data_IF_144068486622
#
_entry.id   IF_144068486622
#
_cell.length_a   1.000
_cell.length_b   1.000
_cell.length_c   1.000
_cell.angle_alpha   90.00
_cell.angle_beta   90.00
_cell.angle_gamma   90.00
#
_symmetry.space_group_name_H-M   'P 1'
#
loop_
_entity.id
_entity.type
_entity.pdbx_description
1 polymer ?
#
# COMPACT_ATOMS: atom_id res chain seq x y z
N UNK A 1 17.27 0.13 -44.43
CA UNK A 1 18.37 -0.27 -43.21
C UNK A 1 17.78 -0.86 -42.14
N UNK A 2 18.04 -2.30 -42.66
CA UNK A 2 17.84 -3.14 -41.36
C UNK A 2 18.99 -3.87 -40.18
N UNK A 3 18.57 -2.81 -39.38
CA UNK A 3 19.32 -2.98 -38.18
C UNK A 3 19.35 -4.31 -37.52
N UNK A 4 20.07 -5.37 -38.52
CA UNK A 4 20.74 -6.41 -37.56
C UNK A 4 20.48 -6.49 -36.22
N UNK A 5 20.06 -7.13 -35.18
CA UNK A 5 19.78 -6.87 -33.88
C UNK A 5 21.40 -7.96 -33.25
N UNK A 6 22.26 -7.74 -33.21
CA UNK A 6 23.70 -8.66 -33.01
C UNK A 6 22.96 -9.44 -31.65
N UNK A 7 23.44 -10.37 -31.28
CA UNK A 7 22.92 -11.31 -30.19
C UNK A 7 24.13 -10.88 -29.06
N UNK A 8 23.40 -10.94 -27.85
CA UNK A 8 24.29 -9.65 -26.75
C UNK A 8 25.57 -11.06 -26.39
N UNK A 9 27.08 -10.71 -26.31
CA UNK A 9 27.91 -11.73 -25.91
C UNK A 9 26.76 -12.55 -24.58
N UNK A 10 27.76 -14.03 -24.79
CA UNK A 10 27.51 -14.35 -23.60
C UNK A 10 28.37 -14.01 -22.51
N UNK A 11 27.87 -13.63 -21.33
CA UNK A 11 28.83 -13.16 -20.35
C UNK A 11 29.87 -14.96 -19.77
N UNK A 12 30.87 -14.47 -19.60
CA UNK A 12 31.74 -15.17 -19.16
C UNK A 12 32.09 -15.11 -17.26
N UNK A 13 31.59 -16.06 -16.94
CA UNK A 13 31.34 -15.97 -15.38
C UNK A 13 32.87 -16.14 -14.60
N UNK A 14 33.73 -16.76 -15.16
CA UNK A 14 35.08 -17.29 -14.69
C UNK A 14 36.02 -15.60 -14.44
N UNK A 15 35.58 -14.90 -15.32
CA UNK A 15 36.01 -13.17 -14.78
C UNK A 15 35.77 -12.59 -13.30
N UNK A 16 37.17 -12.44 -13.43
CA UNK A 16 37.01 -11.68 -11.89
C UNK A 16 36.37 -10.13 -11.51
N UNK A 17 35.22 -10.21 -12.54
CA UNK A 17 34.12 -9.02 -12.53
C UNK A 17 32.96 -9.65 -11.70
N UNK A 18 32.96 -11.02 -12.34
CA UNK A 18 31.70 -11.64 -11.19
C UNK A 18 32.15 -12.68 -10.05
N UNK A 19 33.13 -12.09 -9.56
CA UNK A 19 33.64 -13.35 -8.69
C UNK A 19 32.34 -13.07 -7.21
N UNK A 20 32.16 -11.92 -7.09
CA UNK A 20 31.16 -11.90 -6.12
C UNK A 20 29.84 -12.27 -6.15
N UNK A 21 29.41 -12.91 -7.53
CA UNK A 21 28.44 -12.88 -8.21
C UNK A 21 28.38 -14.64 -7.77
N UNK A 22 29.42 -15.03 -7.95
CA UNK A 22 29.68 -16.25 -7.93
C UNK A 22 30.06 -16.92 -6.52
N UNK A 23 30.45 -15.80 -5.32
CA UNK A 23 30.78 -16.09 -4.46
C UNK A 23 29.25 -16.20 -3.70
N UNK A 24 27.92 -15.17 -4.00
CA UNK A 24 26.94 -15.38 -3.68
C UNK A 24 26.04 -16.39 -3.83
N UNK A 25 26.48 -17.30 -5.01
CA UNK A 25 25.84 -17.90 -5.56
C UNK A 25 26.06 -19.92 -4.99
N UNK A 26 27.81 -19.89 -4.44
CA UNK A 26 28.26 -20.59 -3.63
C UNK A 26 27.82 -20.47 -2.64
N UNK A 27 27.18 -19.59 -1.67
CA UNK A 27 26.62 -19.52 -0.50
C UNK A 27 25.42 -19.58 -0.26
N UNK A 28 24.62 -19.43 -1.54
CA UNK A 28 23.30 -19.56 -1.31
C UNK A 28 22.99 -21.25 -1.77
N UNK A 29 23.49 -21.92 -2.21
CA UNK A 29 23.42 -23.27 -3.02
C UNK A 29 24.08 -24.72 -2.54
N UNK A 30 25.25 -23.71 -1.68
CA UNK A 30 26.26 -25.05 -0.70
C UNK A 30 27.41 -25.44 -2.00
N UNK A 31 27.45 -24.82 -3.21
CA UNK A 31 28.01 -25.97 -4.67
C UNK A 31 29.23 -25.23 -4.67
N UNK A 32 30.41 -25.63 -4.72
CA UNK A 32 31.98 -25.21 -5.21
C UNK A 32 31.91 -23.69 -6.83
N UNK A 33 33.00 -23.69 -6.49
CA UNK A 33 33.01 -22.74 -7.57
C UNK A 33 32.66 -22.70 -8.78
N UNK A 34 33.34 -24.02 -9.18
CA UNK A 34 33.08 -24.16 -10.86
C UNK A 34 31.60 -24.43 -11.14
N UNK A 35 30.87 -25.55 -10.10
CA UNK A 35 28.81 -25.80 -10.19
C UNK A 35 28.30 -24.22 -10.11
N UNK A 36 29.18 -23.19 -9.36
CA UNK A 36 28.36 -22.49 -9.15
C UNK A 36 28.48 -21.10 -10.45
N UNK A 37 29.47 -21.60 -11.44
CA UNK A 37 29.75 -20.93 -12.35
C UNK A 37 28.77 -21.59 -13.64
N UNK A 38 29.10 -22.77 -13.28
CA UNK A 38 27.93 -23.89 -14.57
C UNK A 38 26.58 -23.55 -14.37
N UNK A 39 26.05 -22.85 -12.95
CA UNK A 39 24.64 -23.24 -12.84
C UNK A 39 24.45 -21.33 -13.16
N UNK A 40 24.93 -20.28 -13.05
CA UNK A 40 25.29 -19.39 -13.84
C UNK A 40 24.85 -19.17 -15.02
N UNK A 41 25.70 -19.88 -15.81
CA UNK A 41 25.65 -20.06 -17.24
C UNK A 41 24.39 -20.91 -17.80
N UNK A 42 24.21 -21.58 -16.88
CA UNK A 42 22.71 -22.36 -17.28
C UNK A 42 21.52 -21.60 -17.04
N UNK A 43 21.25 -20.73 -15.94
CA UNK A 43 20.62 -19.61 -15.94
C UNK A 43 20.35 -18.33 -16.48
N UNK A 44 21.34 -17.63 -17.06
CA UNK A 44 21.51 -17.28 -18.28
C UNK A 44 20.77 -17.31 -19.71
N UNK A 45 21.21 -19.01 -19.69
CA UNK A 45 20.21 -19.65 -21.23
C UNK A 45 18.62 -19.88 -20.64
N UNK A 46 18.43 -19.97 -19.30
CA UNK A 46 17.05 -20.04 -19.47
C UNK A 46 16.12 -19.15 -19.07
N UNK A 47 16.69 -17.91 -19.13
CA UNK A 47 15.83 -16.69 -18.38
C UNK A 47 15.54 -16.03 -19.84
N UNK A 48 16.18 -16.80 -20.94
CA UNK A 48 15.94 -16.08 -22.09
C UNK A 48 16.74 -14.68 -22.90
N UNK A 49 17.58 -14.13 -21.89
CA UNK A 49 18.36 -12.55 -21.83
C UNK A 49 19.42 -13.20 -22.56
N UNK A 50 19.95 -14.02 -23.00
CA UNK A 50 20.75 -14.51 -23.99
C UNK A 50 20.24 -15.30 -25.69
N UNK A 51 19.22 -15.32 -25.88
CA UNK A 51 18.95 -15.83 -27.30
C UNK A 51 17.35 -15.53 -27.68
N UNK A 52 17.19 -14.85 -28.72
CA UNK A 52 16.47 -14.82 -29.87
C UNK A 52 16.15 -16.38 -30.27
N UNK A 53 14.94 -17.39 -30.03
CA UNK A 53 14.83 -18.65 -30.34
C UNK A 53 14.97 -18.56 -32.07
N UNK A 54 15.63 -19.68 -33.33
CA UNK A 54 15.50 -19.82 -34.35
C UNK A 54 14.56 -20.53 -34.12
N UNK A 55 13.30 -20.51 -35.44
CA UNK A 55 12.08 -21.34 -35.54
C UNK A 55 12.38 -22.76 -35.39
N UNK A 56 11.06 -22.99 -34.74
CA UNK A 56 10.55 -24.10 -35.03
C UNK A 56 9.27 -24.09 -35.59
N UNK A 57 9.35 -25.02 -36.40
CA UNK A 57 7.99 -25.47 -37.66
C UNK A 57 6.99 -25.82 -37.08
N UNK A 58 5.66 -24.86 -37.08
CA UNK A 58 4.52 -25.19 -36.65
C UNK A 58 3.93 -26.46 -37.32
N UNK A 59 3.89 -27.73 -36.40
CA UNK A 59 2.84 -28.57 -37.00
C UNK A 59 1.65 -28.15 -36.67
N UNK A 60 0.99 -28.23 -38.21
CA UNK A 60 -0.34 -28.27 -39.31
C UNK A 60 -1.19 -29.14 -38.95
N UNK A 61 -2.23 -29.14 -38.09
CA UNK A 61 -3.37 -29.80 -37.96
C UNK A 61 -4.63 -29.35 -38.18
N UNK A 62 -5.02 -29.06 -39.57
CA UNK A 62 -6.77 -28.33 -40.14
C UNK A 62 -7.48 -28.94 -38.93
N UNK A 63 -9.11 -28.41 -39.56
CA UNK A 63 -9.46 -28.04 -41.07
C UNK A 63 -11.09 -27.70 -40.66
N UNK A 64 -11.67 -26.40 -41.24
CA UNK A 64 -12.49 -26.43 -42.30
C UNK A 64 -12.69 -25.00 -42.29
N UNK A 65 -13.38 -24.65 -43.72
CA UNK A 65 -14.32 -24.45 -44.52
C UNK A 65 -14.50 -22.67 -44.47
N UNK A 66 -13.67 -22.01 -45.49
CA UNK A 66 -14.44 -21.39 -46.76
C UNK A 66 -15.34 -20.19 -46.58
N UNK A 67 -14.86 -19.03 -47.25
CA UNK A 67 -15.31 -18.67 -48.61
C UNK A 67 -14.04 -17.31 -48.74
N UNK A 68 -13.30 -16.97 -50.17
CA UNK A 68 -13.42 -17.14 -51.21
C UNK A 68 -13.66 -15.70 -52.36
N UNK A 69 -13.11 -15.08 -52.40
CA UNK A 69 -13.12 -14.34 -53.66
C UNK A 69 -11.51 -13.62 -53.81
N UNK A 70 -11.24 -13.80 -55.40
CA UNK A 70 -9.97 -13.62 -55.71
C UNK A 70 -9.93 -12.30 -56.21
N UNK A 71 -8.72 -11.58 -56.82
CA UNK A 71 -8.93 -11.04 -57.40
C UNK A 71 -7.19 -10.25 -57.83
N UNK A 72 -6.92 -10.99 -59.55
CA UNK A 72 -5.81 -10.70 -60.40
C UNK A 72 -5.31 -9.42 -60.46
N UNK A 73 -3.63 -9.70 -60.47
CA UNK A 73 -2.56 -9.18 -60.74
C UNK A 73 -2.70 -8.74 -62.16
N UNK A 74 -2.11 -7.64 -63.24
CA UNK A 74 -0.43 -7.80 -63.16
C UNK A 74 0.19 -6.35 -63.02
N UNK A 75 1.43 -6.13 -62.76
CA UNK A 75 2.49 -6.50 -62.93
C UNK A 75 3.66 -5.52 -64.20
N UNK A 76 4.83 -4.73 -63.96
CA UNK A 76 5.35 -4.37 -65.01
C UNK A 76 6.90 -4.50 -64.19
N UNK A 77 7.95 -4.64 -65.44
CA UNK A 77 8.94 -4.84 -65.95
C UNK A 77 10.13 -4.12 -65.56
N UNK A 78 11.60 -4.02 -65.61
CA UNK A 78 12.45 -3.25 -65.00
C UNK A 78 12.91 -2.08 -65.99
N UNK A 79 14.09 -1.55 -65.54
CA UNK A 79 14.72 -0.90 -66.62
C UNK A 79 16.21 -0.53 -66.27
N UNK A 80 17.14 -1.44 -67.22
CA UNK A 80 18.78 -0.86 -66.95
C UNK A 80 19.39 0.14 -67.30
N UNK A 81 21.09 0.70 -67.19
CA UNK A 81 21.48 1.77 -67.42
C UNK A 81 21.66 2.99 -66.88
N UNK A 82 22.50 3.35 -66.30
CA UNK A 82 24.14 3.69 -67.04
C UNK A 82 25.19 3.97 -65.64
N UNK A 83 26.23 3.68 -65.69
CA UNK A 83 27.73 4.61 -65.30
C UNK A 83 28.27 5.82 -64.95
N UNK A 84 29.03 5.76 -63.95
CA UNK A 84 30.36 6.28 -64.43
C UNK A 84 30.17 7.73 -62.88
N UNK A 85 31.03 7.15 -61.84
CA UNK A 85 32.38 8.46 -61.54
C UNK A 85 33.63 7.36 -60.93
N UNK A 86 34.61 7.17 -61.66
CA UNK A 86 35.66 7.14 -61.30
C UNK A 86 36.53 7.80 -60.22
N UNK A 87 37.03 7.74 -58.77
CA UNK A 87 38.25 8.21 -58.63
C UNK A 87 38.15 9.22 -57.32
N UNK A 88 38.92 8.23 -56.09
CA UNK A 88 40.14 8.51 -55.38
C UNK A 88 40.07 7.06 -54.13
N UNK A 89 40.57 6.84 -53.84
CA UNK A 89 41.30 6.29 -52.05
C UNK A 89 42.39 7.28 -51.93
N UNK A 90 42.48 7.17 -50.19
CA UNK A 90 43.42 8.05 -49.52
C UNK A 90 43.06 9.60 -48.94
N UNK A 91 42.32 9.32 -48.01
CA UNK A 91 42.62 10.82 -46.73
C UNK A 91 42.68 9.81 -45.79
N UNK A 92 43.83 9.74 -44.78
CA UNK A 92 43.66 8.74 -43.53
C UNK A 92 42.93 9.71 -42.74
N UNK A 93 42.00 9.32 -42.26
CA UNK A 93 41.56 9.98 -40.99
C UNK A 93 42.13 9.65 -39.81
N UNK A 94 42.20 10.75 -39.29
CA UNK A 94 43.30 11.45 -38.42
C UNK A 94 42.49 11.32 -36.89
N UNK A 95 43.19 10.60 -36.14
CA UNK A 95 43.00 10.05 -34.59
C UNK A 95 41.90 11.73 -34.14
N UNK A 96 40.64 11.45 -34.07
CA UNK A 96 40.02 12.89 -33.38
C UNK A 96 40.56 12.77 -31.80
N UNK A 97 40.68 13.75 -31.07
CA UNK A 97 41.50 14.32 -29.99
C UNK A 97 40.29 13.79 -29.70
N UNK A 98 40.72 13.36 -27.73
CA UNK A 98 39.49 12.82 -27.06
C UNK A 98 38.86 14.92 -26.94
N UNK A 99 37.63 14.29 -26.44
CA UNK A 99 36.95 15.64 -26.25
C UNK A 99 37.28 15.80 -24.95
N UNK A 100 37.24 17.22 -24.63
CA UNK A 100 37.97 17.91 -23.30
C UNK A 100 37.16 17.59 -22.38
N UNK A 101 37.29 16.55 -21.41
CA UNK A 101 36.76 16.08 -20.25
C UNK A 101 36.05 17.60 -19.40
N UNK A 102 34.43 17.29 -19.46
CA UNK A 102 33.41 18.24 -19.38
C UNK A 102 33.75 18.66 -17.72
N UNK A 103 34.02 20.15 -17.80
CA UNK A 103 34.56 20.51 -16.60
C UNK A 103 33.57 20.76 -15.66
N UNK A 104 33.63 20.20 -14.45
CA UNK A 104 32.92 20.76 -12.91
C UNK A 104 31.88 21.90 -13.59
N UNK A 105 30.98 22.48 -13.33
CA UNK A 105 30.75 23.06 -13.34
C UNK A 105 30.48 24.48 -12.41
N UNK A 106 31.30 25.75 -12.06
CA UNK A 106 31.79 26.37 -10.98
C UNK A 106 30.56 26.45 -9.96
N UNK A 107 30.45 25.95 -8.90
CA UNK A 107 29.30 25.63 -7.44
C UNK A 107 29.54 27.53 -7.71
N UNK A 108 27.69 27.64 -7.50
CA UNK A 108 27.30 29.16 -7.54
C UNK A 108 26.75 29.21 -6.22
N UNK A 109 27.96 30.12 -5.46
CA UNK A 109 27.38 30.65 -3.76
C UNK A 109 26.97 31.47 -4.01
N UNK A 110 25.68 31.83 -3.10
CA UNK A 110 24.51 32.93 -2.80
C UNK A 110 24.95 32.78 -1.71
N UNK A 111 25.43 34.05 -1.28
CA UNK A 111 25.50 34.46 0.48
C UNK A 111 25.03 35.17 1.04
N UNK A 112 23.73 35.22 0.05
CA UNK A 112 22.16 36.21 0.67
C UNK A 112 21.00 34.68 0.95
N UNK A 113 21.39 33.40 0.53
CA UNK A 113 20.40 32.82 0.20
C UNK A 113 20.79 31.87 2.04
N UNK A 114 19.51 32.17 2.77
CA UNK A 114 19.68 30.97 4.17
C UNK A 114 19.37 30.11 4.35
N UNK A 115 19.66 29.10 4.69
CA UNK A 115 18.92 27.69 4.98
C UNK A 115 17.56 28.10 5.49
N UNK A 116 16.86 27.50 4.83
CA UNK A 116 14.88 27.45 5.28
C UNK A 116 15.07 27.34 6.77
N UNK A 117 14.14 28.02 7.32
CA UNK A 117 14.10 27.92 9.08
C UNK A 117 13.24 26.82 9.25
N UNK A 118 12.85 25.60 8.60
CA UNK A 118 12.51 24.53 8.53
C UNK A 118 12.89 23.47 7.43
N UNK A 119 13.59 22.69 7.75
CA UNK A 119 14.45 21.47 6.61
C UNK A 119 13.38 21.10 6.65
N UNK A 120 12.44 20.76 5.87
CA UNK A 120 11.83 19.57 5.40
C UNK A 120 12.27 17.71 4.90
N UNK A 121 11.44 17.34 5.59
CA UNK A 121 11.73 15.96 5.62
C UNK A 121 11.86 15.17 3.96
N UNK A 122 13.25 14.79 3.86
CA UNK A 122 12.90 14.53 1.86
C UNK A 122 12.60 12.87 1.83
N UNK A 123 11.64 12.04 1.31
CA UNK A 123 11.25 10.96 1.13
C UNK A 123 12.37 10.21 0.25
N UNK A 124 12.56 8.89 0.39
CA UNK A 124 13.69 8.28 -0.31
C UNK A 124 13.37 8.53 -2.04
N UNK A 125 15.33 8.47 -2.29
CA UNK A 125 15.21 8.86 -3.71
C UNK A 125 14.30 7.86 -4.37
N UNK A 126 14.06 6.57 -4.74
CA UNK A 126 13.48 5.82 -5.10
C UNK A 126 12.11 6.06 -5.25
N UNK A 127 11.23 6.73 -4.06
CA UNK A 127 10.22 7.01 -3.92
C UNK A 127 9.99 8.52 -5.08
N UNK A 128 11.15 9.21 -5.11
CA UNK A 128 10.61 10.32 -5.74
C UNK A 128 11.19 10.16 -7.09
N UNK A 129 11.94 9.07 -7.74
CA UNK A 129 12.05 8.33 -8.79
C UNK A 129 11.04 7.74 -9.62
N UNK A 130 9.97 6.69 -8.86
CA UNK A 130 8.84 6.58 -8.97
C UNK A 130 7.74 7.46 -9.13
N UNK A 131 7.77 8.18 -8.22
CA UNK A 131 6.86 9.76 -8.85
C UNK A 131 7.08 9.80 -10.25
N UNK A 132 8.22 10.70 -10.23
CA UNK A 132 8.75 11.14 -12.14
C UNK A 132 8.54 10.17 -12.97
N UNK A 133 8.30 9.29 -12.48
CA UNK A 133 8.15 8.23 -13.87
C UNK A 133 6.32 8.06 -13.89
N UNK A 134 5.81 8.63 -13.04
CA UNK A 134 4.30 8.45 -12.62
C UNK A 134 4.07 6.87 -12.60
N UNK A 135 4.92 5.79 -11.67
CA UNK A 135 4.59 5.09 -11.12
C UNK A 135 4.11 4.74 -10.19
N UNK A 136 3.96 3.65 -9.43
CA UNK A 136 2.42 3.28 -8.16
C UNK A 136 3.76 3.18 -6.77
N UNK A 137 3.50 4.34 -6.36
CA UNK A 137 4.77 4.11 -4.79
C UNK A 137 3.88 3.73 -3.35
N UNK A 138 3.94 2.72 -2.72
CA UNK A 138 3.30 2.97 -1.40
C UNK A 138 3.57 4.16 -0.39
N UNK A 139 2.29 4.43 0.19
CA UNK A 139 2.57 5.57 0.92
C UNK A 139 3.85 5.64 2.37
N UNK A 140 4.26 4.27 2.64
CA UNK A 140 4.88 4.32 3.63
C UNK A 140 6.01 4.84 3.38
N UNK A 141 6.39 5.51 1.99
CA UNK A 141 8.43 6.29 1.73
C UNK A 141 7.53 7.96 2.29
N UNK A 142 6.45 8.62 2.74
CA UNK A 142 6.11 9.36 2.96
C UNK A 142 5.67 9.56 4.20
N UNK A 143 5.50 8.06 5.28
CA UNK A 143 5.09 8.30 6.55
C UNK A 143 6.61 8.46 7.43
N UNK A 144 6.34 9.18 8.82
CA UNK A 144 7.18 9.33 9.46
C UNK A 144 8.86 8.30 9.61
N UNK A 145 8.42 7.02 9.77
CA UNK A 145 8.88 5.88 9.67
C UNK A 145 9.86 5.93 8.17
N UNK A 146 8.93 6.10 7.43
CA UNK A 146 10.25 5.99 5.77
C UNK A 146 11.26 7.22 5.71
N UNK A 147 10.56 8.50 6.31
CA UNK A 147 11.38 9.83 5.84
C UNK A 147 11.91 9.46 6.83
N UNK A 148 12.81 9.13 8.04
CA UNK A 148 13.43 8.82 8.62
C UNK A 148 14.44 7.37 8.20
N UNK A 149 14.10 6.30 7.58
CA UNK A 149 14.53 5.66 7.12
C UNK A 149 15.25 6.40 5.63
N UNK A 150 15.16 7.03 5.36
CA UNK A 150 15.32 7.79 3.79
C UNK A 150 16.86 8.77 4.21
N UNK A 151 16.61 9.75 5.29
CA UNK A 151 17.48 10.09 5.84
C UNK A 151 18.70 9.42 6.51
N UNK A 152 18.61 8.30 7.27
CA UNK A 152 19.53 7.12 7.37
C UNK A 152 20.63 6.60 6.53
N UNK A 153 19.63 6.42 5.27
CA UNK A 153 20.10 5.91 4.08
C UNK A 153 21.49 7.34 3.27
N UNK A 154 21.17 8.14 3.19
CA UNK A 154 21.58 9.47 2.73
C UNK A 154 22.81 10.27 3.95
N UNK A 155 22.91 9.49 4.79
CA UNK A 155 23.80 9.65 6.13
C UNK A 155 25.24 8.70 6.36
N UNK A 156 24.07 6.75 5.66
CA UNK A 156 25.28 6.07 5.55
C UNK A 156 26.12 5.72 4.00
N UNK A 157 25.68 6.46 3.01
CA UNK A 157 25.79 6.33 1.61
C UNK A 157 27.85 6.43 1.63
N UNK A 158 28.35 6.99 2.56
CA UNK A 158 29.80 7.22 2.76
C UNK A 158 30.73 6.87 3.18
N UNK A 159 30.24 5.27 3.90
CA UNK A 159 31.72 4.58 4.02
C UNK A 159 31.65 3.19 3.36
N UNK A 160 30.96 2.31 2.55
CA UNK A 160 31.14 1.25 1.71
C UNK A 160 29.98 1.21 0.70
N UNK A 161 29.22 2.16 0.30
CA UNK A 161 28.20 1.86 -0.16
C UNK A 161 28.81 1.65 -2.00
N UNK A 162 28.06 0.89 -3.16
CA UNK A 162 28.30 1.19 -4.45
C UNK A 162 28.02 2.03 -4.58
N UNK A 163 28.60 2.85 -5.12
CA UNK A 163 28.54 3.79 -6.49
C UNK A 163 27.82 3.40 -7.48
N UNK A 164 26.73 4.07 -7.64
CA UNK A 164 25.79 3.41 -9.16
C UNK A 164 25.94 5.10 -9.76
N UNK A 165 26.46 4.64 -11.01
CA UNK A 165 26.75 5.78 -11.99
C UNK A 165 25.13 6.18 -12.66
N UNK A 166 24.39 6.76 -12.79
CA UNK A 166 23.16 6.81 -13.29
C UNK A 166 23.24 8.26 -14.43
N UNK A 167 22.50 7.76 -16.07
CA UNK A 167 22.63 8.90 -17.06
C UNK A 167 21.24 10.05 -16.37
N UNK A 168 21.10 10.78 -16.03
CA UNK A 168 19.95 12.37 -15.66
C UNK A 168 19.43 12.22 -17.24
N UNK A 169 18.43 12.51 -17.67
CA UNK A 169 17.59 13.14 -18.74
C UNK A 169 18.43 14.03 -19.77
N UNK A 170 19.61 15.15 -19.00
CA UNK A 170 19.70 15.99 -19.82
C UNK A 170 21.25 15.51 -20.26
N UNK A 171 21.71 14.17 -20.66
CA UNK A 171 22.70 13.92 -20.47
C UNK A 171 24.06 13.86 -19.38
N UNK A 172 23.72 14.55 -18.18
CA UNK A 172 24.60 14.55 -17.05
C UNK A 172 24.36 13.07 -16.64
N UNK A 173 25.76 13.09 -16.08
CA UNK A 173 25.68 11.66 -15.39
C UNK A 173 25.90 11.73 -13.60
N UNK A 174 24.95 11.23 -12.70
CA UNK A 174 24.94 11.45 -11.65
C UNK A 174 25.70 10.19 -11.02
N UNK A 175 26.58 10.20 -10.15
CA UNK A 175 26.77 9.01 -9.30
C UNK A 175 26.13 9.08 -7.62
N UNK A 176 25.23 8.03 -7.87
CA UNK A 176 24.64 8.43 -6.35
C UNK A 176 24.93 6.40 -5.99
N UNK A 177 24.64 6.16 -4.66
CA UNK A 177 24.29 4.62 -3.99
C UNK A 177 23.60 4.25 -4.36
N UNK A 178 23.85 2.94 -4.74
CA UNK A 178 22.95 1.92 -5.47
C UNK A 178 21.90 1.61 -4.25
N UNK A 179 22.32 1.63 -3.43
CA UNK A 179 21.17 1.18 -2.00
C UNK A 179 19.95 2.79 -1.88
N UNK A 180 20.33 3.89 -2.30
CA UNK A 180 19.69 4.80 -2.31
C UNK A 180 18.29 4.84 -3.53
N UNK A 181 18.62 3.84 -4.68
CA UNK A 181 17.79 3.37 -5.40
C UNK A 181 17.25 2.30 -5.52
N UNK A 182 17.18 1.19 -4.65
CA UNK A 182 16.57 0.18 -4.42
C UNK A 182 15.45 0.28 -3.33
N UNK A 183 14.59 -0.18 -3.40
CA UNK A 183 13.18 -0.07 -2.43
C UNK A 183 13.88 -0.96 -1.11
N UNK A 184 13.34 0.00 -0.44
CA UNK A 184 13.01 -0.35 1.40
C UNK A 184 12.40 -1.48 1.41
N UNK A 185 13.13 -2.89 1.89
CA UNK A 185 12.67 -3.72 2.73
C UNK A 185 11.46 -3.94 3.63
N UNK A 186 11.68 -2.52 4.55
CA UNK A 186 10.61 -1.94 5.61
C UNK A 186 9.17 -1.31 4.72
N UNK A 187 9.43 -1.35 3.26
CA UNK A 187 8.40 -0.96 2.78
C UNK A 187 6.97 -1.61 2.94
N UNK A 188 6.16 -0.55 3.67
CA UNK A 188 4.58 -1.25 4.01
C UNK A 188 3.69 -1.55 2.25
N UNK A 189 3.12 -1.59 2.34
CA UNK A 189 1.61 -1.91 1.08
C UNK A 189 0.43 -0.60 2.26
N UNK A 190 -0.15 -0.20 1.85
CA UNK A 190 -1.05 0.90 1.69
C UNK A 190 -2.01 0.61 2.90
N UNK A 191 -2.41 -0.81 2.80
CA UNK A 191 -3.33 -1.23 3.52
C UNK A 191 -2.80 -2.00 5.00
N UNK A 192 -1.55 -2.07 5.06
CA UNK A 192 -0.37 -2.48 6.34
C UNK A 192 -0.28 -1.38 7.19
N UNK A 193 -0.46 0.06 6.95
CA UNK A 193 -0.58 1.48 7.50
C UNK A 193 -1.44 1.44 8.51
N UNK A 194 -1.25 2.24 9.65
CA UNK A 194 -2.10 2.88 10.13
C UNK A 194 -3.39 3.89 9.62
N UNK A 195 -4.80 4.18 9.80
CA UNK A 195 -5.46 5.30 9.03
C UNK A 195 -4.70 6.39 9.34
N UNK A 196 -4.16 6.83 10.57
CA UNK A 196 -3.52 8.30 10.48
C UNK A 196 -2.03 8.08 10.31
N UNK A 197 -0.86 7.44 10.17
CA UNK A 197 -0.55 7.24 8.96
C UNK A 197 -0.24 7.22 7.74
N UNK A 198 -1.67 7.07 6.87
CA UNK A 198 -1.78 6.77 5.55
C UNK A 198 -2.35 8.46 5.43
N UNK A 199 -3.02 8.77 6.51
CA UNK A 199 -3.54 10.36 6.09
C UNK A 199 -2.63 10.98 6.34
N UNK A 200 -1.63 11.00 6.87
CA UNK A 200 -0.26 11.71 7.82
C UNK A 200 0.28 11.89 6.43
N UNK A 201 0.76 10.74 5.08
CA UNK A 201 1.78 10.69 4.44
C UNK A 201 0.82 11.13 2.76
N UNK A 202 -0.20 11.46 2.82
CA UNK A 202 -0.87 11.57 1.99
C UNK A 202 -0.43 13.33 1.92
N UNK A 203 -0.13 14.38 2.97
CA UNK A 203 0.21 15.72 1.99
C UNK A 203 1.25 15.37 1.81
N UNK A 204 2.40 14.88 2.06
CA UNK A 204 3.77 14.73 1.57
C UNK A 204 3.87 14.19 -0.39
N UNK A 205 2.66 13.03 -0.09
CA UNK A 205 2.30 12.35 -1.72
C UNK A 205 1.71 13.29 -2.62
N UNK A 206 1.28 14.55 -2.02
CA UNK A 206 0.42 15.38 -2.95
C UNK A 206 1.95 16.32 -3.13
N UNK A 207 2.51 17.01 -2.07
CA UNK A 207 3.03 17.78 -2.40
C UNK A 207 3.96 17.00 -3.80
N UNK A 208 4.81 15.91 -3.24
CA UNK A 208 5.47 15.11 -4.36
C UNK A 208 4.88 14.94 -5.96
N UNK A 209 3.75 14.81 -6.01
CA UNK A 209 3.01 14.51 -7.54
C UNK A 209 2.94 16.09 -7.78
N UNK A 210 2.91 16.96 -7.12
CA UNK A 210 3.07 18.15 -7.83
C UNK A 210 4.71 18.91 -8.16
N UNK A 211 5.14 18.56 -7.19
CA UNK A 211 6.57 18.91 -7.80
C UNK A 211 7.17 17.97 -8.95
N UNK A 212 6.74 16.96 -9.00
CA UNK A 212 6.81 15.91 -10.27
C UNK A 212 5.84 16.40 -11.29
N UNK A 213 5.12 17.36 -11.68
CA UNK A 213 4.26 17.97 -12.81
C UNK A 213 3.24 17.13 -13.15
N UNK A 214 2.75 16.19 -12.40
CA UNK A 214 1.49 15.39 -12.48
C UNK A 214 0.58 15.84 -13.55
N UNK A 215 0.15 17.08 -13.04
CA UNK A 215 -0.42 18.36 -13.63
C UNK A 215 -1.65 18.30 -12.59
N UNK A 216 -2.60 19.45 -13.24
CA UNK A 216 -3.51 19.64 -12.10
C UNK A 216 -4.74 18.84 -11.84
N UNK A 217 -5.48 18.75 -12.81
CA UNK A 217 -6.47 17.43 -12.98
C UNK A 217 -6.00 16.44 -11.81
N UNK A 218 -4.88 15.90 -12.10
CA UNK A 218 -4.64 14.35 -11.55
C UNK A 218 -4.53 15.04 -9.80
N UNK A 219 -3.91 16.17 -9.54
CA UNK A 219 -3.02 16.62 -8.32
C UNK A 219 -4.74 16.91 -7.30
N UNK A 220 -5.90 17.34 -8.37
CA UNK A 220 -6.79 18.14 -7.98
C UNK A 220 -8.06 16.38 -7.34
N UNK A 221 -7.82 15.54 -8.67
CA UNK A 221 -8.25 14.12 -8.26
C UNK A 221 -7.98 13.42 -7.01
N UNK A 222 -6.24 13.13 -6.60
CA UNK A 222 -5.87 12.42 -5.89
C UNK A 222 -6.50 13.20 -4.29
N UNK A 223 -6.44 14.61 -3.97
CA UNK A 223 -6.73 15.40 -3.50
C UNK A 223 -8.20 14.88 -2.87
N UNK A 224 -9.50 15.49 -3.60
CA UNK A 224 -10.82 14.37 -3.70
C UNK A 224 -10.80 13.36 -3.41
N UNK A 225 -10.02 12.18 -3.63
CA UNK A 225 -10.12 10.95 -3.21
C UNK A 225 -9.54 10.92 -1.52
N UNK A 226 -8.74 11.56 -1.62
CA UNK A 226 -8.25 11.55 -0.10
C UNK A 226 -9.13 11.98 0.87
N UNK A 227 -9.55 12.99 0.69
CA UNK A 227 -10.98 13.92 1.19
C UNK A 227 -12.52 12.94 1.33
N UNK A 228 -12.66 12.41 0.36
CA UNK A 228 -13.73 11.59 0.75
C UNK A 228 -13.66 10.18 1.07
N UNK A 229 -12.39 9.75 1.45
CA UNK A 229 -11.68 8.63 2.09
C UNK A 229 -11.86 9.23 3.90
N UNK A 230 -11.65 10.73 4.13
CA UNK A 230 -11.61 10.92 5.42
C UNK A 230 -12.85 11.07 5.90
N UNK A 231 -13.55 11.32 5.35
CA UNK A 231 -15.38 11.97 5.47
C UNK A 231 -16.27 10.73 5.27
N UNK A 232 -15.92 9.38 4.57
CA UNK A 232 -16.64 8.61 3.95
C UNK A 232 -17.33 8.02 5.57
N UNK A 233 -18.78 7.58 5.68
CA UNK A 233 -19.46 7.41 6.30
C UNK A 233 -19.08 5.47 7.24
N UNK A 234 -18.16 4.81 6.50
CA UNK A 234 -17.84 3.76 6.55
C UNK A 234 -17.31 4.03 7.99
N UNK A 235 -16.28 4.84 8.08
CA UNK A 235 -14.96 5.43 8.81
C UNK A 235 -15.70 5.66 10.15
N UNK A 236 -17.33 5.78 10.71
CA UNK A 236 -17.93 5.72 11.68
C UNK A 236 -18.07 4.62 12.33
N UNK A 237 -17.55 3.44 12.06
CA UNK A 237 -17.43 1.93 12.34
C UNK A 237 -15.88 1.47 13.05
N UNK A 238 -15.29 2.36 13.08
CA UNK A 238 -14.07 2.30 13.96
C UNK A 238 -12.63 1.83 13.21
N UNK A 239 -12.33 0.64 13.50
CA UNK A 239 -10.86 0.34 13.06
C UNK A 239 -11.76 -0.48 11.98
N UNK A 240 -12.53 -1.14 11.82
CA UNK A 240 -13.00 -1.86 11.08
C UNK A 240 -13.26 -1.04 9.64
N UNK A 241 -13.84 -0.06 9.84
CA UNK A 241 -14.08 0.98 8.55
C UNK A 241 -12.66 1.34 8.28
N UNK A 242 -11.81 1.63 9.27
CA UNK A 242 -10.13 2.40 8.26
C UNK A 242 -9.80 1.11 7.99
N UNK A 243 -9.48 -0.10 8.35
CA UNK A 243 -9.12 -1.03 7.12
C UNK A 243 -9.66 -1.58 5.97
N UNK A 244 -11.32 -1.26 6.24
CA UNK A 244 -11.63 -1.50 4.83
C UNK A 244 -11.29 -0.12 3.98
N UNK A 245 -11.49 0.83 4.37
CA UNK A 245 -11.03 2.57 3.65
C UNK A 245 -9.41 1.98 2.83
N UNK A 246 -8.62 1.77 3.90
CA UNK A 246 -7.21 1.30 3.59
C UNK A 246 -6.52 0.56 2.14
N UNK A 247 -7.45 -0.65 2.57
CA UNK A 247 -7.48 -1.86 1.64
C UNK A 247 -7.95 -1.16 0.32
N UNK A 248 -9.25 -0.88 0.34
CA UNK A 248 -9.82 -0.15 -0.60
C UNK A 248 -8.82 0.72 -1.34
N UNK A 249 -8.24 1.94 -0.54
CA UNK A 249 -7.09 3.18 -1.60
C UNK A 249 -5.91 2.19 -1.94
N UNK A 250 -5.63 1.17 -1.14
CA UNK A 250 -4.04 0.62 -2.07
C UNK A 250 -4.15 -0.14 -2.79
N UNK A 251 -5.80 -1.11 -3.19
CA UNK A 251 -6.26 -1.35 -4.72
C UNK A 251 -6.62 -0.48 -5.27
N UNK A 252 -7.43 0.96 -5.15
CA UNK A 252 -7.68 1.71 -6.32
C UNK A 252 -6.18 2.68 -6.57
N UNK A 253 -5.71 2.82 -5.79
CA UNK A 253 -4.54 3.56 -5.95
C UNK A 253 -3.68 2.53 -7.30
N UNK A 254 -3.08 1.31 -6.24
CA UNK A 254 -2.35 0.37 -7.83
C UNK A 254 -3.43 -0.07 -9.24
N UNK A 255 -4.76 0.02 -8.77
CA UNK A 255 -5.28 -0.41 -10.45
C UNK A 255 -4.82 0.88 -11.06
N UNK A 256 -4.83 2.04 -10.84
CA UNK A 256 -5.42 3.73 -11.48
C UNK A 256 -3.76 3.75 -12.23
N UNK A 257 -2.64 2.73 -11.11
CA UNK A 257 -1.44 3.15 -12.15
C UNK A 257 -1.37 2.27 -13.06
N UNK A 258 -1.85 1.04 -12.97
CA UNK A 258 -1.44 -0.10 -14.06
C UNK A 258 -2.95 0.79 -15.01
N UNK A 259 -3.97 1.34 -15.26
CA UNK A 259 -4.33 1.79 -16.13
C UNK A 259 -4.21 3.16 -16.78
N UNK A 260 -3.03 3.83 -15.63
CA UNK A 260 -2.20 5.10 -16.20
C UNK A 260 -1.22 4.61 -16.98
N UNK A 261 -0.76 3.43 -17.33
CA UNK A 261 0.38 2.67 -18.68
C UNK A 261 -0.22 2.51 -19.62
N UNK A 262 -1.38 1.72 -19.15
CA UNK A 262 -2.31 1.87 -20.40
C UNK A 262 -3.03 3.16 -21.26
N UNK A 263 -3.17 3.92 -20.67
CA UNK A 263 -3.28 5.80 -21.19
C UNK A 263 -4.77 5.40 -20.94
N UNK A 264 -5.12 5.04 -19.83
CA UNK A 264 -6.44 4.47 -19.58
C UNK A 264 -6.90 4.92 -17.59
N UNK A 265 -6.25 6.09 -17.43
CA UNK A 265 -6.47 6.34 -15.80
C UNK A 265 -7.80 7.11 -15.84
N UNK A 266 -8.71 6.56 -15.02
CA UNK A 266 -9.76 7.49 -14.14
C UNK A 266 -9.52 8.21 -13.18
N UNK A 267 -10.64 8.65 -12.65
CA UNK A 267 -10.72 9.95 -11.80
C UNK A 267 -11.18 8.95 -10.38
N UNK A 268 -10.04 8.88 -10.02
CA UNK A 268 -9.15 8.44 -8.75
C UNK A 268 -10.62 8.70 -7.18
N UNK A 269 -11.03 9.93 -7.38
CA UNK A 269 -11.73 10.85 -6.42
C UNK A 269 -13.32 9.99 -6.37
N UNK A 270 -13.67 9.44 -7.63
CA UNK A 270 -15.28 8.77 -7.79
C UNK A 270 -14.64 7.24 -6.54
N UNK A 271 -15.26 7.42 -5.50
CA UNK A 271 -15.57 6.18 -4.41
C UNK A 271 -16.44 5.06 -4.98
N UNK A 272 -15.82 4.03 -5.50
CA UNK A 272 -16.06 2.35 -5.97
C UNK A 272 -16.87 1.86 -5.00
N UNK A 273 -18.26 2.29 -4.47
CA UNK A 273 -18.96 2.14 -3.21
C UNK A 273 -19.30 0.21 -3.29
N UNK A 274 -19.53 -0.42 -4.55
CA UNK A 274 -19.60 -1.30 -4.55
C UNK A 274 -18.24 -1.97 -4.19
N UNK A 275 -17.21 -1.55 -4.72
CA UNK A 275 -16.06 -2.50 -4.32
C UNK A 275 -15.71 -2.34 -2.95
N UNK A 276 -16.35 -1.17 -2.53
CA UNK A 276 -16.02 -0.61 -1.01
C UNK A 276 -16.83 -1.69 -0.27
N UNK A 277 -17.53 -1.66 -0.80
CA UNK A 277 -18.59 -3.09 0.18
C UNK A 277 -18.18 -4.28 0.32
N UNK A 278 -18.03 -4.65 -1.31
CA UNK A 278 -17.41 -6.48 -1.20
C UNK A 278 -16.12 -6.19 -0.22
N UNK A 279 -15.08 -5.02 -0.52
CA UNK A 279 -13.73 -5.35 0.57
C UNK A 279 -13.90 -5.72 1.93
N UNK A 280 -15.32 -4.71 2.77
CA UNK A 280 -16.20 -4.87 3.86
C UNK A 280 -16.41 -6.13 3.91
N UNK A 281 -17.20 -7.01 3.26
CA UNK A 281 -17.90 -7.88 4.05
C UNK A 281 -16.28 -9.29 3.28
N UNK A 282 -15.53 -9.05 2.61
CA UNK A 282 -14.23 -9.65 2.40
C UNK A 282 -13.61 -9.95 3.94
N UNK A 283 -13.40 -8.68 4.45
CA UNK A 283 -12.69 -8.21 5.94
C UNK A 283 -13.52 -9.13 7.04
N UNK A 284 -14.76 -8.63 7.00
CA UNK A 284 -15.67 -9.62 8.24
C UNK A 284 -15.58 -10.94 7.76
N UNK A 285 -15.76 -11.82 6.18
CA UNK A 285 -15.39 -13.31 6.47
C UNK A 285 -14.03 -13.87 7.48
N UNK A 286 -12.97 -13.11 6.66
CA UNK A 286 -11.97 -13.53 7.26
C UNK A 286 -11.55 -13.19 8.52
N UNK A 287 -12.37 -12.31 9.51
CA UNK A 287 -12.45 -11.67 10.82
C UNK A 287 -12.99 -13.42 11.49
N UNK A 288 -14.24 -13.86 11.45
CA UNK A 288 -15.01 -14.68 11.77
C UNK A 288 -14.40 -15.82 11.26
N UNK A 289 -13.60 -16.09 10.20
CA UNK A 289 -12.35 -17.45 10.13
C UNK A 289 -11.42 -17.56 11.10
N UNK A 290 -10.83 -16.26 11.29
CA UNK A 290 -9.65 -16.55 12.33
C UNK A 290 -10.33 -16.25 13.71
N UNK A 291 -11.38 -16.13 13.82
CA UNK A 291 -12.08 -16.20 15.57
C UNK A 291 -12.19 -17.64 15.11
N UNK A 292 -12.75 -18.16 14.09
CA UNK A 292 -13.20 -19.67 14.73
C UNK A 292 -12.17 -20.46 14.76
N UNK A 293 -10.99 -20.18 13.92
CA UNK A 293 -9.70 -21.02 13.98
C UNK A 293 -9.12 -20.98 15.38
N UNK A 294 -9.01 -19.85 15.51
CA UNK A 294 -8.41 -19.26 17.16
C UNK A 294 -9.20 -20.37 18.17
N UNK A 295 -10.66 -20.94 18.18
CA UNK A 295 -11.66 -20.80 19.10
C UNK A 295 -11.44 -22.74 19.07
N UNK A 296 -11.27 -22.57 17.69
CA UNK A 296 -10.70 -24.20 17.43
C UNK A 296 -9.73 -25.04 17.77
N UNK A 297 -8.03 -23.78 17.48
CA UNK A 297 -6.93 -23.99 18.25
C UNK A 297 -7.02 -24.24 19.81
N UNK A 298 -7.32 -23.50 20.66
CA UNK A 298 -7.68 -23.14 22.11
C UNK A 298 -8.59 -25.05 22.65
N UNK A 299 -9.86 -25.33 22.02
CA UNK A 299 -10.18 -26.27 21.97
C UNK A 299 -9.28 -27.61 22.21
N UNK A 300 -8.60 -27.85 20.88
CA UNK A 300 -7.64 -28.52 20.25
C UNK A 300 -6.65 -28.98 21.04
N UNK A 301 -6.32 -27.48 21.94
CA UNK A 301 -5.40 -27.57 23.52
C UNK A 301 -6.16 -28.08 24.49
N UNK A 302 -6.97 -28.06 25.10
CA UNK A 302 -7.67 -28.44 26.15
C UNK A 302 -8.37 -29.55 25.75
N UNK A 303 -8.62 -30.20 25.19
CA UNK A 303 -9.40 -31.32 24.82
C UNK A 303 -8.57 -32.40 23.38
N UNK A 304 -7.26 -32.67 23.85
CA UNK A 304 -6.61 -33.46 22.56
C UNK A 304 -7.35 -34.74 22.05
N UNK A 305 -8.52 -35.54 23.16
CA UNK A 305 -9.27 -36.20 22.77
C UNK A 305 -10.61 -35.99 22.10
N UNK A 306 -10.52 -35.15 21.59
CA UNK A 306 -12.16 -34.05 20.87
C UNK A 306 -11.46 -33.84 18.88
N UNK A 307 -10.03 -33.94 19.35
CA UNK A 307 -9.12 -33.64 17.66
C UNK A 307 -9.61 -34.23 16.72
N UNK A 308 -9.66 -35.35 16.89
CA UNK A 308 -10.58 -36.35 15.81
C UNK A 308 -11.39 -36.09 14.89
N UNK A 309 -12.70 -35.98 15.93
CA UNK A 309 -13.92 -35.56 15.34
C UNK A 309 -14.66 -34.43 14.48
N UNK A 310 -13.94 -32.82 15.13
CA UNK A 310 -14.09 -31.93 15.11
C UNK A 310 -13.02 -31.43 13.74
N UNK A 311 -12.16 -31.71 13.42
CA UNK A 311 -11.37 -31.29 12.05
C UNK A 311 -12.16 -32.04 10.78
N UNK A 312 -12.81 -33.15 10.88
CA UNK A 312 -13.79 -33.76 9.71
C UNK A 312 -14.71 -32.93 9.24
N UNK A 313 -15.79 -32.07 10.68
CA UNK A 313 -16.94 -31.50 10.74
C UNK A 313 -16.52 -29.81 9.68
N UNK A 314 -15.29 -29.41 10.20
CA UNK A 314 -14.93 -27.72 9.95
C UNK A 314 -14.81 -28.06 8.34
N UNK A 315 -14.29 -28.93 7.32
CA UNK A 315 -14.20 -29.08 6.29
C UNK A 315 -15.43 -28.90 5.25
N UNK A 316 -16.51 -29.74 5.98
CA UNK A 316 -17.62 -30.28 4.73
C UNK A 316 -19.20 -28.90 5.14
N UNK A 317 -18.82 -27.72 5.34
CA UNK A 317 -19.50 -26.95 4.57
C UNK A 317 -19.19 -25.21 4.31
N UNK A 318 -18.83 -25.08 3.51
CA UNK A 318 -18.12 -23.59 2.35
C UNK A 318 -19.54 -23.75 1.54
N UNK A 319 -20.26 -24.16 1.04
CA UNK A 319 -21.15 -24.08 0.04
C UNK A 319 -22.57 -23.26 1.09
N UNK A 320 -22.67 -24.64 2.02
CA UNK A 320 -24.22 -24.09 2.61
C UNK A 320 -24.73 -22.68 3.04
N UNK A 321 -23.00 -22.12 3.46
CA UNK A 321 -23.33 -20.50 4.40
C UNK A 321 -23.69 -19.81 3.96
N UNK A 322 -23.54 -19.75 2.21
CA UNK A 322 -23.92 -18.67 1.40
C UNK A 322 -25.30 -18.84 0.93
N UNK A 323 -26.28 -19.55 1.41
CA UNK A 323 -27.40 -19.65 0.92
C UNK A 323 -28.33 -18.97 2.23
N UNK A 324 -28.09 -19.24 3.24
CA UNK A 324 -29.04 -18.95 4.71
C UNK A 324 -28.78 -17.72 4.95
N UNK A 325 -28.17 -16.53 4.15
CA UNK A 325 -27.90 -14.94 4.26
C UNK A 325 -29.15 -14.31 3.72
N UNK A 326 -29.68 -14.37 3.44
CA UNK A 326 -31.07 -13.53 3.40
C UNK A 326 -31.98 -13.81 3.98
N UNK A 327 -32.30 -14.47 5.27
CA UNK A 327 -33.37 -14.18 6.29
C UNK A 327 -33.35 -13.36 7.48
N UNK A 328 -33.70 -12.14 7.86
CA UNK A 328 -33.59 -11.36 8.90
C UNK A 328 -34.67 -12.18 9.76
N UNK A 329 -34.31 -13.00 10.48
CA UNK A 329 -35.06 -13.70 11.47
C UNK A 329 -34.00 -13.84 12.58
N UNK A 330 -34.47 -14.18 13.41
CA UNK A 330 -33.53 -14.12 15.05
C UNK A 330 -33.34 -15.46 15.43
N UNK A 331 -33.76 -16.52 14.74
CA UNK A 331 -32.79 -17.99 14.96
C UNK A 331 -31.49 -18.00 14.82
N UNK A 332 -30.74 -17.32 14.12
CA UNK A 332 -29.23 -17.40 13.81
C UNK A 332 -28.66 -17.17 15.24
N UNK A 333 -29.21 -16.82 16.09
CA UNK A 333 -28.74 -16.67 17.56
C UNK A 333 -28.66 -18.11 18.57
N UNK A 334 -29.66 -19.19 17.94
CA UNK A 334 -29.91 -20.02 18.09
C UNK A 334 -28.68 -21.51 18.06
N UNK A 335 -28.24 -21.39 16.92
CA UNK A 335 -27.41 -22.35 16.13
C UNK A 335 -26.55 -22.88 16.70
N UNK A 336 -25.36 -21.82 17.69
CA UNK A 336 -24.34 -21.69 18.57
C UNK A 336 -24.95 -22.65 19.27
N UNK A 337 -26.24 -22.39 20.39
CA UNK A 337 -26.67 -23.00 21.29
C UNK A 337 -26.88 -24.63 20.86
N UNK A 338 -27.52 -24.76 19.66
CA UNK A 338 -27.92 -26.39 19.44
C UNK A 338 -26.78 -27.00 19.07
N UNK A 339 -25.84 -26.33 18.13
CA UNK A 339 -24.51 -27.05 18.55
C UNK A 339 -23.84 -27.62 19.64
N UNK A 340 -24.16 -26.77 20.19
CA UNK A 340 -23.40 -26.78 21.91
C UNK A 340 -24.40 -27.94 22.46
N UNK A 341 -25.65 -28.65 22.14
CA UNK A 341 -26.63 -28.79 23.24
C UNK A 341 -26.18 -30.74 22.99
N UNK A 342 -25.50 -31.26 22.26
CA UNK A 342 -24.96 -32.74 22.59
C UNK A 342 -23.62 -32.68 23.25
N UNK A 343 -22.69 -31.35 23.00
CA UNK A 343 -21.37 -31.35 23.46
C UNK A 343 -21.81 -31.41 25.37
N UNK A 344 -22.76 -30.21 25.89
CA UNK A 344 -23.53 -30.12 27.16
C UNK A 344 -24.06 -31.41 27.60
N UNK A 345 -24.32 -32.43 26.90
CA UNK A 345 -25.08 -33.37 27.05
C UNK A 345 -24.19 -34.66 27.51
N UNK A 346 -23.10 -34.54 26.59
CA UNK A 346 -21.88 -35.29 26.60
C UNK A 346 -20.94 -34.91 27.76
N UNK A 347 -20.54 -33.43 28.21
CA UNK A 347 -20.37 -33.35 29.18
C UNK A 347 -20.61 -33.45 30.89
N UNK A 348 -22.21 -33.54 30.87
CA UNK A 348 -22.98 -33.88 32.05
C UNK A 348 -22.84 -35.23 32.29
N UNK A 349 -22.68 -36.04 31.18
CA UNK A 349 -22.54 -37.58 31.49
C UNK A 349 -21.10 -38.05 31.77
N UNK A 350 -20.26 -36.99 31.78
CA UNK A 350 -18.61 -37.53 32.36
C UNK A 350 -18.35 -36.65 33.25
N UNK A 351 -19.36 -36.12 34.30
CA UNK A 351 -18.74 -35.68 35.77
C UNK A 351 -18.82 -36.29 36.88
N UNK A 352 -18.48 -38.03 36.59
CA UNK A 352 -18.56 -38.96 37.64
C UNK A 352 -17.25 -39.17 38.17
N UNK A 353 -16.28 -38.73 37.32
CA UNK A 353 -15.01 -38.77 37.61
C UNK A 353 -13.52 -37.46 37.81
N UNK A 354 -13.59 -36.72 39.00
CA UNK A 354 -12.64 -35.84 38.89
C UNK A 354 -12.23 -35.88 40.44
N UNK A 355 -11.03 -36.09 40.94
CA UNK A 355 -10.95 -36.18 42.38
C UNK A 355 -9.87 -34.97 42.74
N UNK A 356 -10.71 -34.04 43.44
CA UNK A 356 -9.28 -32.74 44.04
C UNK A 356 -8.27 -33.48 44.53
N UNK A 357 -6.99 -32.81 45.00
CA UNK A 357 -6.25 -32.75 45.65
C UNK A 357 -6.45 -32.14 46.76
N UNK A 358 -5.83 -32.80 47.91
CA UNK A 358 -6.00 -31.23 49.37
C UNK A 358 -4.57 -30.43 49.10
N UNK A 359 -5.22 -28.99 49.85
CA UNK A 359 -3.68 -28.32 49.76
C UNK A 359 -3.57 -28.56 51.06
N UNK A 360 -2.27 -28.82 51.40
CA UNK A 360 -1.10 -28.80 52.26
C UNK A 360 -0.99 -27.83 53.17
N UNK A 361 -1.33 -27.97 54.37
CA UNK A 361 -1.06 -27.08 55.68
C UNK A 361 0.52 -27.13 56.16
N UNK A 362 0.88 -25.81 55.87
CA UNK A 362 2.53 -25.53 56.79
C UNK A 362 2.58 -24.67 57.68
N UNK A 363 2.39 -25.39 59.05
CA UNK A 363 2.83 -24.56 60.01
C UNK A 363 3.75 -24.14 60.34
N UNK A 364 4.40 -22.67 60.47
CA UNK A 364 5.27 -22.37 61.47
C UNK A 364 5.04 -21.03 62.19
N UNK A 365 5.60 -21.21 63.77
CA UNK A 365 4.69 -20.49 64.58
C UNK A 365 5.62 -18.89 65.31
N UNK A 366 5.60 -18.16 65.74
CA UNK A 366 5.77 -17.24 67.06
C UNK A 366 5.34 -16.05 66.88
N UNK A 367 3.96 -15.98 67.89
CA UNK A 367 3.99 -14.99 69.19
C UNK A 367 3.74 -13.49 68.92
N UNK A 368 2.68 -12.76 68.78
CA UNK A 368 2.24 -11.94 69.67
C UNK A 368 0.88 -11.44 69.83
N UNK A 369 -0.08 -11.39 71.28
CA UNK A 369 -1.66 -11.48 71.48
C UNK A 369 -1.73 -9.75 72.00
N UNK A 370 -2.42 -9.44 72.32
CA UNK A 370 -3.58 -8.61 71.49
C UNK A 370 -4.48 -7.54 71.06
N UNK A 371 -5.30 -7.20 70.23
CA UNK A 371 -6.57 -6.40 70.78
C UNK A 371 -7.63 -6.64 70.14
N UNK A 372 -8.65 -6.72 71.21
CA UNK A 372 -10.37 -7.24 70.88
C UNK A 372 -10.72 -5.71 69.84
N UNK A 373 -11.67 -6.39 68.64
CA UNK A 373 -12.76 -5.82 68.63
C UNK A 373 -14.04 -6.70 68.26
N UNK A 374 -14.87 -6.77 68.69
CA UNK A 374 -16.04 -7.43 68.51
C UNK A 374 -16.82 -6.28 67.72
N UNK A 375 -18.11 -6.62 66.58
CA UNK A 375 -19.21 -5.98 66.58
C UNK A 375 -20.11 -7.09 65.81
N UNK A 376 -21.35 -6.63 66.27
CA UNK A 376 -22.17 -7.93 66.30
C UNK A 376 -23.06 -7.51 65.22
N UNK A 377 -23.80 -8.09 64.37
CA UNK A 377 -24.94 -8.42 63.61
C UNK A 377 -26.12 -8.63 64.19
N UNK A 378 -27.11 -8.27 64.61
CA UNK A 378 -28.69 -8.60 64.69
C UNK A 378 -29.56 -7.89 63.61
N UNK A 379 -30.58 -8.82 63.15
CA UNK A 379 -31.52 -8.65 62.30
C UNK A 379 -32.28 -7.59 63.30
N UNK A 380 -33.29 -7.64 63.17
CA UNK A 380 -34.48 -8.10 62.40
C UNK A 380 -36.03 -7.12 62.41
N UNK A 381 -36.80 -6.74 61.12
CA UNK A 381 -37.92 -7.56 61.22
C UNK A 381 -39.00 -7.34 60.30
N UNK A 382 -40.03 -7.85 59.53
CA UNK A 382 -41.00 -7.76 58.65
C UNK A 382 -42.26 -6.72 59.60
N UNK A 383 -43.05 -6.18 58.21
CA UNK A 383 -44.80 -6.15 58.71
C UNK A 383 -45.13 -5.06 57.24
N UNK A 384 -45.95 -6.58 56.76
CA UNK A 384 -47.23 -6.33 55.65
C UNK A 384 -48.10 -5.62 55.85
N UNK A 385 -48.52 -4.17 55.09
CA UNK A 385 -49.31 -4.09 54.04
C UNK A 385 -50.78 -3.68 54.91
N UNK A 386 -51.78 -3.31 53.57
CA UNK A 386 -51.84 -2.99 52.58
C UNK A 386 -53.34 -1.65 52.28
N UNK A 387 -53.59 -1.49 50.93
CA UNK A 387 -54.77 -1.01 50.53
C UNK A 387 -54.27 0.68 49.82
N UNK A 388 -54.82 1.26 48.79
CA UNK A 388 -56.07 0.80 47.98
C UNK A 388 -56.21 1.85 46.35
N UNK A 389 -56.36 1.44 45.16
CA UNK A 389 -56.53 1.60 44.00
C UNK A 389 -57.21 2.87 44.46
N UNK A 390 -57.11 4.15 42.94
CA UNK A 390 -58.19 4.97 42.52
C UNK A 390 -57.03 6.26 41.50
N UNK A 391 -57.65 6.46 40.35
CA UNK A 391 -57.44 6.54 39.29
C UNK A 391 -57.90 8.14 38.79
N UNK A 392 -57.47 8.69 37.42
CA UNK A 392 -57.72 10.15 37.11
C UNK A 392 -58.24 11.17 37.43
N UNK A 393 -57.75 12.67 36.90
CA UNK A 393 -57.21 12.72 34.94
C UNK A 393 -56.40 14.24 35.30
N UNK A 394 -55.48 14.44 34.28
CA UNK A 394 -55.26 15.44 33.33
C UNK A 394 -55.17 16.77 33.69
N UNK A 395 -54.27 17.85 33.16
CA UNK A 395 -54.39 18.91 32.61
C UNK A 395 -53.82 20.08 33.55
N UNK A 396 -52.51 20.75 33.68
CA UNK A 396 -52.08 22.15 33.42
C UNK A 396 -50.68 22.13 33.26
N UNK A 397 -50.43 23.60 32.33
CA UNK A 397 -48.57 23.27 32.25
C UNK A 397 -47.95 24.50 32.61
N UNK A 398 -46.31 24.03 33.08
CA UNK A 398 -45.53 25.03 32.87
C UNK A 398 -45.18 26.08 33.43
N UNK A 399 -44.32 26.26 34.60
CA UNK A 399 -43.69 27.14 34.48
C UNK A 399 -42.41 27.06 34.86
N UNK A 400 -41.25 27.47 34.05
CA UNK A 400 -39.87 26.99 34.43
C UNK A 400 -39.29 28.29 35.80
N UNK A 401 -38.70 27.68 36.86
CA UNK A 401 -37.99 28.05 37.68
C UNK A 401 -36.38 28.07 37.92
N UNK A 402 -35.44 29.04 37.65
CA UNK A 402 -34.14 29.00 37.72
C UNK A 402 -33.61 28.68 38.63
N UNK A 403 -32.53 27.88 38.57
CA UNK A 403 -31.64 27.70 39.45
C UNK A 403 -30.10 28.70 39.38
N UNK A 404 -29.58 29.75 39.73
CA UNK A 404 -28.37 29.99 39.76
C UNK A 404 -27.08 29.17 39.30
N UNK A 405 -25.84 29.47 38.84
CA UNK A 405 -24.56 29.47 39.52
C UNK A 405 -23.89 29.32 37.67
N UNK A 406 -23.65 29.95 37.12
CA UNK A 406 -22.17 29.80 36.16
C UNK A 406 -20.98 30.01 37.00
N UNK A 407 -20.17 28.73 36.21
CA UNK A 407 -18.79 28.69 36.36
C UNK A 407 -18.04 29.35 35.18
N UNK A 408 -16.35 30.52 35.62
CA UNK A 408 -16.20 31.03 34.97
C UNK A 408 -15.79 30.36 33.09
N UNK A 409 -15.96 31.09 31.98
CA UNK A 409 -15.98 31.07 31.01
C UNK A 409 -14.15 31.38 30.05
N UNK A 410 -13.45 30.84 30.40
CA UNK A 410 -12.10 30.77 29.34
C UNK A 410 -12.37 31.63 28.24
N UNK A 411 -12.32 32.85 27.51
CA UNK A 411 -12.31 33.84 26.61
C UNK A 411 -11.68 33.50 25.35
N UNK A 412 -11.87 32.16 24.53
CA UNK A 412 -10.56 32.38 23.23
C UNK A 412 -11.04 33.06 22.66
N UNK A 413 -10.59 34.00 21.86
CA UNK A 413 -10.67 34.77 20.82
C UNK A 413 -10.25 34.32 19.27
N UNK A 414 -11.05 33.80 19.01
CA UNK A 414 -11.45 33.46 17.40
C UNK A 414 -11.14 35.11 16.72
N UNK A 415 -9.97 34.88 16.00
CA UNK A 415 -10.42 35.77 14.86
C UNK A 415 -10.86 35.70 13.55
N UNK A 416 -12.17 35.92 13.51
CA UNK A 416 -12.84 35.85 11.86
C UNK A 416 -12.50 36.13 10.66
N UNK A 417 -11.35 35.52 9.97
CA UNK A 417 -11.31 36.48 8.34
C UNK A 417 -12.39 36.38 7.45
N UNK A 418 -12.77 37.26 7.59
CA UNK A 418 -13.97 37.54 5.98
C UNK A 418 -13.20 37.44 4.78
N UNK A 419 -13.90 36.87 3.80
CA UNK A 419 -13.17 36.80 2.51
C UNK A 419 -13.65 37.83 2.21
N UNK A 420 -13.21 38.77 1.29
CA UNK A 420 -13.08 40.53 0.68
C UNK A 420 -13.65 39.46 -0.92
N UNK A 421 -15.66 39.94 -0.38
CA UNK A 421 -16.11 39.89 -2.06
C UNK A 421 -15.36 40.34 -3.32
N UNK A 422 -14.69 40.34 -4.27
CA UNK A 422 -14.61 40.98 -5.92
C UNK A 422 -15.52 41.95 -5.88
N UNK A 423 -15.58 43.01 -6.05
CA UNK A 423 -16.28 43.61 -6.75
C UNK A 423 -16.01 44.15 -8.37
N UNK A 424 -17.33 43.76 -9.20
CA UNK A 424 -17.19 43.95 -10.58
C UNK A 424 -17.20 45.44 -11.47
N UNK A 425 -16.26 45.62 -12.30
CA UNK A 425 -16.00 46.94 -13.21
C UNK A 425 -15.13 47.81 -13.53
N UNK A 426 -14.76 47.22 -14.68
CA UNK A 426 -13.70 48.34 -15.12
C UNK A 426 -13.96 48.02 -17.11
N UNK A 427 -14.12 48.30 -17.91
CA UNK A 427 -13.97 47.68 -19.38
C UNK A 427 -12.98 47.84 -19.84
N UNK A 428 -12.14 47.54 -20.75
CA UNK A 428 -11.15 47.44 -21.37
C UNK A 428 -10.62 48.27 -22.23
N UNK A 429 -9.01 49.23 -22.23
CA UNK A 429 -8.63 50.22 -22.96
C UNK A 429 -7.51 49.51 -24.14
N UNK A 430 -8.22 49.80 -24.85
CA UNK A 430 -7.51 49.25 -26.37
C UNK A 430 -6.03 50.19 -26.54
N UNK A 431 -5.10 49.17 -26.43
CA UNK A 431 -3.37 50.24 -26.51
C UNK A 431 -3.70 50.00 -28.36
N UNK A 432 -3.28 51.35 -28.81
CA UNK A 432 -3.28 51.29 -30.03
C UNK A 432 -1.39 51.16 -30.30
N UNK A 433 -0.81 50.47 -31.01
CA UNK A 433 0.54 50.24 -31.31
C UNK A 433 0.96 51.47 -32.27
N UNK A 434 1.73 52.88 -32.12
CA UNK A 434 2.14 53.64 -32.73
C UNK A 434 3.55 52.77 -32.72
N UNK A 435 3.81 52.24 -34.62
CA UNK A 435 5.02 52.16 -34.96
C UNK A 435 5.79 53.69 -35.04
N UNK A 436 6.82 53.80 -35.10
CA UNK A 436 7.65 55.03 -35.82
C UNK A 436 8.90 54.80 -35.95
N UNK A 437 8.98 54.30 -37.05
CA UNK A 437 10.56 53.93 -38.28
C UNK A 437 11.23 55.20 -38.01
N UNK A 438 12.51 55.79 -37.65
CA UNK A 438 13.43 56.73 -38.12
C UNK A 438 14.73 55.74 -38.09
N UNK A 439 15.32 56.00 -39.59
CA UNK A 439 16.32 55.91 -39.92
C UNK A 439 16.52 56.66 -41.16
N UNK A 440 18.01 57.15 -42.05
CA UNK A 440 19.26 56.97 -41.25
C UNK A 440 19.66 57.98 -40.35
#
# INVERSE_FOLDING_TARGET
MDHHDEPLPHPNFALPGFAALVELTMLAQQMDQDEAIVFLEQRWVQTGLGGIRPDQPEANDGELRRDGVARRRPGRDPSPERDALRGNPAQAAQPADPAPAAGLQPITFDPDVRIATTLTARPADYAIKRIEARKHVPLWYFTREGLREAARTVRQADENDTLAVTKAEEGQVTVRSAGSLAASKNAKLDHQLTYNEFMYAKNLFLTAIDNAKWGDDTIDSFNWFFHHLDNHPIREEGERGEKALLLYASRARTDWHDKLALRKAYNIATINEDLLAKIARELDSREVRMNLEQVCSQLCKCHPELTYPLRAHVYVDHTTFHHVRNYNSPMLLLLPLLLLSPLLLFYRHNTNYCCFPPIAKTTAAAASRPHLLSVQWLGSTHLDGPSTVQSVPANRPWAPVHPRGTPPTLTVRLATFHPKRPSPSASPVTLQRKVTTTQP
#
